data_IF_712087950882
#
_entry.id   IF_712087950882
#
_cell.length_a   1.000
_cell.length_b   1.000
_cell.length_c   1.000
_cell.angle_alpha   90.00
_cell.angle_beta   90.00
_cell.angle_gamma   90.00
#
_symmetry.space_group_name_H-M   'P 1'
#
loop_
_entity.id
_entity.type
_entity.pdbx_description
1 polymer ?
#
# COMPACT_ATOMS: atom_id res chain seq x y z
N UNK A 1 -17.67 -9.44 -12.88
CA UNK A 1 -16.94 -8.01 -11.90
C UNK A 1 -16.26 -7.82 -11.17
N UNK A 2 -15.57 -6.69 -10.96
CA UNK A 2 -14.38 -6.55 -11.04
C UNK A 2 -14.63 -5.81 -9.30
N UNK A 3 -13.85 -6.07 -8.29
CA UNK A 3 -13.67 -5.34 -7.32
C UNK A 3 -12.45 -4.98 -6.63
N UNK A 4 -12.50 -3.77 -5.90
CA UNK A 4 -11.14 -3.22 -5.31
C UNK A 4 -11.08 -3.03 -3.72
N UNK A 5 -10.37 -3.04 -3.03
CA UNK A 5 -10.55 -2.24 -1.79
C UNK A 5 -8.76 -1.75 -1.52
N UNK A 6 -9.06 -0.96 -0.81
CA UNK A 6 -7.51 -0.01 -0.37
C UNK A 6 -7.49 0.33 0.92
N UNK A 7 -6.96 -0.17 1.51
CA UNK A 7 -6.30 0.39 2.85
C UNK A 7 -5.16 1.16 3.09
N UNK A 8 -5.15 2.20 4.08
CA UNK A 8 -4.43 3.18 3.95
C UNK A 8 -3.88 3.24 5.76
N UNK A 9 -3.22 3.00 5.59
CA UNK A 9 -2.18 3.30 7.45
C UNK A 9 -1.20 4.33 7.74
N UNK A 10 -1.29 4.82 8.28
CA UNK A 10 -0.36 6.11 8.79
C UNK A 10 0.52 5.51 10.08
N UNK A 11 1.69 6.19 10.35
CA UNK A 11 2.49 6.65 11.77
C UNK A 11 2.50 8.13 11.26
N UNK A 12 1.91 8.81 12.59
CA UNK A 12 1.66 10.06 12.72
C UNK A 12 2.84 10.94 13.80
N UNK A 13 3.98 11.35 13.17
CA UNK A 13 4.46 11.97 14.47
C UNK A 13 3.49 12.75 15.47
N UNK A 14 3.92 13.50 16.73
CA UNK A 14 3.04 14.27 17.62
C UNK A 14 2.62 15.73 16.66
N UNK A 15 3.57 16.19 15.97
CA UNK A 15 3.59 17.27 15.26
C UNK A 15 2.64 17.53 13.84
N UNK A 16 1.71 15.97 13.73
CA UNK A 16 0.64 16.08 12.43
C UNK A 16 1.82 15.39 11.40
N UNK A 17 2.76 15.12 11.43
CA UNK A 17 3.75 14.68 10.04
C UNK A 17 3.63 13.14 9.72
N UNK A 18 3.06 12.95 8.57
CA UNK A 18 2.95 11.56 8.57
C UNK A 18 4.42 10.96 8.35
N UNK A 19 5.18 9.95 9.22
CA UNK A 19 6.15 9.51 8.95
C UNK A 19 6.46 8.59 8.16
N UNK A 20 5.15 7.31 8.55
CA UNK A 20 5.23 6.44 7.56
C UNK A 20 4.11 6.09 7.01
N UNK A 21 4.02 5.93 5.49
CA UNK A 21 2.22 5.33 4.82
C UNK A 21 2.74 4.04 4.37
N UNK A 22 1.60 2.97 4.41
CA UNK A 22 1.58 2.15 3.90
C UNK A 22 0.06 1.79 3.43
N UNK A 23 -0.08 1.27 2.62
CA UNK A 23 -1.31 1.61 1.59
C UNK A 23 -1.02 0.00 0.67
N UNK A 24 -2.32 -0.76 1.01
CA UNK A 24 -2.42 -2.01 0.41
C UNK A 24 -3.83 -1.83 0.16
N UNK A 25 -3.87 -2.45 -1.69
CA UNK A 25 -4.89 -2.85 -3.00
C UNK A 25 -5.20 -3.72 -2.82
N UNK A 26 -5.90 -4.11 -2.81
CA UNK A 26 -6.30 -5.88 -3.10
C UNK A 26 -7.61 -5.52 -4.25
N UNK A 27 -7.44 -5.78 -5.66
CA UNK A 27 -8.09 -6.18 -6.70
C UNK A 27 -8.35 -7.67 -7.16
N UNK A 28 -9.77 -8.16 -7.13
CA UNK A 28 -10.07 -9.56 -7.64
C UNK A 28 -10.76 -9.03 -8.75
N UNK A 29 -11.15 -9.63 -10.18
CA UNK A 29 -11.76 -9.98 -11.23
C UNK A 29 -11.70 -11.36 -11.55
N UNK A 30 -12.76 -11.69 -11.91
CA UNK A 30 -13.35 -12.99 -12.21
C UNK A 30 -12.47 -13.80 -11.13
N UNK A 31 -11.58 -14.78 -11.69
CA UNK A 31 -10.91 -15.95 -11.01
C UNK A 31 -9.44 -15.23 -11.05
N UNK A 32 -9.13 -13.85 -10.89
CA UNK A 32 -8.16 -13.18 -10.57
C UNK A 32 -8.08 -12.59 -9.76
N UNK A 33 -6.63 -12.65 -8.91
CA UNK A 33 -6.53 -11.32 -7.52
C UNK A 33 -5.13 -10.86 -7.65
N UNK A 34 -5.36 -9.73 -7.29
CA UNK A 34 -3.69 -9.12 -7.58
C UNK A 34 -3.95 -8.34 -5.46
N UNK A 35 -3.00 -8.22 -5.19
CA UNK A 35 -2.57 -7.66 -3.94
C UNK A 35 -1.20 -6.67 -4.23
N UNK A 36 -1.51 -5.26 -3.87
CA UNK A 36 -0.30 -4.20 -4.06
C UNK A 36 0.03 -3.63 -2.89
N UNK A 37 0.46 -3.50 -2.28
CA UNK A 37 1.38 -3.01 -1.27
C UNK A 37 2.59 -1.95 -1.05
N UNK A 38 2.48 -0.89 -0.80
CA UNK A 38 3.46 0.09 -0.93
C UNK A 38 3.70 0.78 0.85
N UNK A 39 4.98 0.65 1.22
CA UNK A 39 5.44 1.26 2.18
C UNK A 39 6.45 2.30 2.33
N UNK A 40 5.91 4.09 2.61
CA UNK A 40 6.85 4.88 2.44
C UNK A 40 7.42 5.45 3.85
N UNK A 41 8.59 5.66 4.17
CA UNK A 41 9.23 5.96 5.64
C UNK A 41 9.65 7.43 4.71
N UNK A 42 9.25 8.18 5.48
CA UNK A 42 9.58 9.83 5.55
C UNK A 42 11.11 10.08 6.27
N UNK A 43 11.82 10.28 6.55
CA UNK A 43 13.07 10.97 7.36
C UNK A 43 12.36 11.88 7.86
N UNK A 44 11.55 13.33 7.58
CA UNK A 44 11.44 14.35 8.70
C UNK A 44 10.29 14.93 7.81
N UNK A 45 9.94 16.27 8.32
CA UNK A 45 8.59 16.95 7.61
C UNK A 45 9.01 17.82 6.88
N UNK A 46 10.65 17.43 5.85
CA UNK A 46 10.63 18.18 4.58
C UNK A 46 10.12 17.02 3.09
N UNK A 47 9.09 15.72 3.56
CA UNK A 47 8.73 15.48 3.08
C UNK A 47 9.62 14.29 2.07
N UNK A 48 11.37 14.00 2.57
CA UNK A 48 12.17 13.69 1.69
C UNK A 48 12.38 12.03 2.18
N UNK A 49 11.75 11.25 1.42
CA UNK A 49 11.85 9.73 1.47
C UNK A 49 13.09 9.04 1.81
N UNK A 50 12.97 8.31 3.28
CA UNK A 50 14.18 7.63 3.75
C UNK A 50 14.53 6.12 2.88
N UNK A 51 13.05 5.62 3.17
CA UNK A 51 13.03 4.30 2.28
C UNK A 51 11.94 4.29 1.67
N UNK A 52 11.55 3.33 0.57
CA UNK A 52 10.20 3.01 -0.20
C UNK A 52 10.38 1.31 -0.79
N UNK A 53 9.24 0.41 0.02
CA UNK A 53 8.73 -0.64 -0.19
C UNK A 53 7.90 -0.94 -0.99
N UNK A 54 7.68 -1.83 -2.04
CA UNK A 54 6.55 -2.25 -2.64
C UNK A 54 6.64 -3.25 -2.99
N UNK A 55 5.60 -4.36 -2.87
CA UNK A 55 4.95 -5.76 -2.82
C UNK A 55 3.99 -6.10 -3.89
N UNK A 56 4.36 -7.04 -4.42
CA UNK A 56 2.81 -7.84 -5.75
C UNK A 56 2.67 -9.10 -5.44
N UNK A 57 1.79 -9.72 -5.08
CA UNK A 57 1.32 -10.92 -5.57
C UNK A 57 -0.15 -10.73 -6.23
N UNK A 58 0.01 -12.08 -7.35
CA UNK A 58 -0.80 -12.27 -8.29
C UNK A 58 -1.29 -13.68 -8.18
N UNK A 59 -2.60 -13.68 -7.96
CA UNK A 59 -2.97 -15.32 -8.13
C UNK A 59 -4.12 -15.53 -8.96
N UNK A 60 -4.28 -16.69 -9.71
CA UNK A 60 -5.08 -17.20 -10.40
C UNK A 60 -5.49 -18.31 -10.56
N UNK A 61 -6.77 -18.49 -10.87
CA UNK A 61 -7.32 -19.72 -11.33
C UNK A 61 -7.99 -19.86 -12.25
N UNK A 62 -7.36 -21.50 -12.74
CA UNK A 62 -8.27 -22.13 -14.02
C UNK A 62 -8.87 -23.13 -14.05
N UNK A 63 -10.06 -22.52 -13.42
CA UNK A 63 -11.20 -23.50 -13.60
C UNK A 63 -11.86 -23.82 -14.91
#
# INVERSE_FOLDING_TARGET
MKRSQTIIKWIVSPDGTVVVQAESTATASGDEATIIQEVTVKRDSSGRIYSRSSSSCHASSSR
#
